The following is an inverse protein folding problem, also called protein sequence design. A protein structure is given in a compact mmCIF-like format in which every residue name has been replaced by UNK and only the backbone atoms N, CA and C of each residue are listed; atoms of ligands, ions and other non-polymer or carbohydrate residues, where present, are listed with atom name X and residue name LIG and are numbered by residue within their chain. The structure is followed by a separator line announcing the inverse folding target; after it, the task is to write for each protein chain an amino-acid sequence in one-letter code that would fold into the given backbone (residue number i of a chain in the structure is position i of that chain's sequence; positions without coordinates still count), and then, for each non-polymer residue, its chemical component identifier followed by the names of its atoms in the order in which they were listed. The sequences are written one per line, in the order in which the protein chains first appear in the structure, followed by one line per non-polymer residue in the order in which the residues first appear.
data_IF_339625139833
#
_entry.id   IF_339625139833
#
_cell.length_a   1.000
_cell.length_b   1.000
_cell.length_c   1.000
_cell.angle_alpha   90.00
_cell.angle_beta   90.00
_cell.angle_gamma   90.00
#
_symmetry.space_group_name_H-M   'P 1'
#
loop_
_entity.id
_entity.type
_entity.pdbx_description
1 polymer ?
#
# COMPACT_ATOMS: atom_id res chain seq x y z
N UNK A 1 -52.33 -11.53 15.14
CA UNK A 1 -51.50 -9.80 15.14
C UNK A 1 -50.55 -9.98 16.06
N UNK A 2 -49.12 -9.18 15.76
CA UNK A 2 -48.36 -9.27 16.65
C UNK A 2 -47.27 -10.33 16.50
N UNK A 3 -46.65 -10.21 15.56
CA UNK A 3 -45.01 -9.97 15.38
C UNK A 3 -44.28 -10.56 15.98
N UNK A 4 -43.29 -11.23 15.23
CA UNK A 4 -42.10 -11.29 15.38
C UNK A 4 -41.26 -10.02 15.50
N UNK A 5 -40.55 -10.20 16.38
CA UNK A 5 -39.14 -9.24 16.36
C UNK A 5 -37.67 -9.96 16.77
N UNK A 6 -36.99 -10.51 15.90
CA UNK A 6 -35.97 -11.13 15.86
C UNK A 6 -35.11 -9.20 16.55
N UNK A 7 -34.36 -8.93 17.31
CA UNK A 7 -33.59 -7.94 17.73
C UNK A 7 -32.51 -8.41 16.92
N UNK A 8 -31.96 -7.72 15.95
CA UNK A 8 -30.69 -6.93 15.30
C UNK A 8 -29.62 -7.63 16.27
N UNK A 9 -29.34 -8.76 16.23
CA UNK A 9 -27.29 -8.53 16.36
C UNK A 9 -26.64 -7.87 15.27
N UNK A 10 -26.74 -6.54 15.86
CA UNK A 10 -25.93 -5.28 15.67
C UNK A 10 -24.36 -4.88 15.76
N UNK A 11 -24.22 -5.61 14.17
CA UNK A 11 -22.66 -5.99 13.86
C UNK A 11 -21.79 -5.20 14.19
N UNK A 12 -21.20 -4.99 15.30
CA UNK A 12 -20.21 -4.05 15.81
C UNK A 12 -19.15 -4.79 15.33
N UNK A 13 -18.35 -5.10 14.41
CA UNK A 13 -17.17 -5.32 13.13
C UNK A 13 -16.90 -4.49 14.34
N UNK A 14 -16.03 -4.64 15.62
CA UNK A 14 -14.66 -3.05 15.84
C UNK A 14 -14.17 -3.14 14.56
N UNK A 15 -13.73 -2.20 14.20
CA UNK A 15 -12.78 -1.88 12.91
C UNK A 15 -11.53 -1.83 13.37
N UNK A 16 -10.67 -2.85 13.50
CA UNK A 16 -9.33 -2.95 13.42
C UNK A 16 -8.47 -2.37 12.40
N UNK A 17 -8.40 -1.27 13.03
CA UNK A 17 -7.23 -0.40 12.16
C UNK A 17 -5.58 -0.79 12.47
N UNK A 18 -5.49 -1.88 11.01
CA UNK A 18 -3.93 -2.19 11.42
C UNK A 18 -3.06 -1.01 10.71
N UNK A 19 -1.59 -0.91 11.70
CA UNK A 19 -0.99 -0.14 11.26
C UNK A 19 0.65 -0.84 11.39
N UNK A 20 1.41 -0.22 10.38
CA UNK A 20 2.94 -1.25 9.84
C UNK A 20 3.49 0.48 10.96
N UNK A 21 4.53 0.22 11.45
CA UNK A 21 5.92 0.71 12.01
C UNK A 21 6.54 0.53 10.89
N UNK A 22 7.23 2.02 11.17
CA UNK A 22 7.73 2.18 9.56
C UNK A 22 9.32 3.00 10.19
N UNK A 23 10.11 3.18 9.85
CA UNK A 23 11.44 3.93 9.83
C UNK A 23 11.43 5.11 8.79
N UNK A 24 12.08 6.34 9.07
CA UNK A 24 11.85 7.46 8.11
C UNK A 24 13.13 6.37 7.19
N UNK A 25 13.61 5.87 6.78
CA UNK A 25 14.60 5.31 5.96
C UNK A 25 13.13 4.49 5.09
N UNK A 26 12.49 3.91 5.32
CA UNK A 26 11.79 2.82 5.31
C UNK A 26 10.43 3.56 4.45
N UNK A 27 9.93 4.74 4.90
CA UNK A 27 9.24 5.39 4.32
C UNK A 27 9.58 6.05 3.16
N UNK A 28 11.12 6.60 3.25
CA UNK A 28 11.67 7.37 2.05
C UNK A 28 11.75 6.18 1.27
N UNK A 29 12.68 5.24 1.35
CA UNK A 29 12.27 4.17 0.61
C UNK A 29 10.87 3.70 -0.36
N UNK A 30 9.45 3.83 0.28
CA UNK A 30 8.36 3.71 0.06
C UNK A 30 8.20 4.86 -1.19
N UNK A 31 8.43 5.82 -0.32
CA UNK A 31 8.74 7.19 -1.52
C UNK A 31 8.97 7.09 -2.83
N UNK A 32 10.06 6.73 -2.81
CA UNK A 32 11.38 6.96 -3.69
C UNK A 32 10.97 5.98 -4.73
N UNK A 33 10.09 4.54 -4.39
CA UNK A 33 9.57 3.57 -5.25
C UNK A 33 8.15 4.04 -6.10
N UNK A 34 7.69 4.99 -5.31
CA UNK A 34 5.81 5.12 -5.51
C UNK A 34 6.27 6.33 -6.51
N UNK A 35 7.11 7.73 -6.54
CA UNK A 35 7.41 8.44 -7.11
C UNK A 35 8.21 7.65 -8.25
N UNK A 36 8.63 6.67 -8.87
CA UNK A 36 9.24 5.68 -10.15
C UNK A 36 8.05 5.42 -10.62
N UNK A 37 7.29 4.90 -10.09
CA UNK A 37 5.71 4.18 -10.61
C UNK A 37 5.03 5.68 -11.16
N UNK A 38 5.02 6.89 -10.45
CA UNK A 38 4.16 8.07 -11.17
C UNK A 38 5.23 8.12 -13.03
N UNK A 39 6.41 8.34 -12.61
CA UNK A 39 6.76 8.19 -13.78
C UNK A 39 7.30 7.75 -14.69
N UNK A 40 7.10 6.45 -14.71
CA UNK A 40 7.20 5.19 -15.41
C UNK A 40 5.21 5.13 -16.19
N UNK A 41 4.57 5.07 -15.44
CA UNK A 41 2.79 5.48 -15.42
C UNK A 41 2.53 6.75 -16.44
N UNK A 42 3.51 8.36 -16.27
CA UNK A 42 3.49 9.12 -17.11
C UNK A 42 4.43 8.60 -18.43
N UNK A 43 5.00 8.11 -18.69
CA UNK A 43 5.79 8.10 -19.94
C UNK A 43 5.51 6.81 -20.21
N UNK A 44 4.26 6.32 -20.36
CA UNK A 44 4.16 5.33 -21.35
C UNK A 44 3.80 5.59 -22.49
N UNK A 45 4.20 4.94 -23.46
CA UNK A 45 4.34 5.58 -25.07
C UNK A 45 3.77 4.47 -25.70
N UNK A 46 4.08 3.33 -25.39
CA UNK A 46 3.36 2.18 -26.46
C UNK A 46 2.47 1.20 -25.61
N UNK A 47 1.74 0.55 -25.92
CA UNK A 47 1.39 -0.75 -25.81
C UNK A 47 2.09 -1.98 -24.83
N UNK A 48 3.35 -1.99 -25.19
CA UNK A 48 4.35 -2.69 -24.46
C UNK A 48 4.13 -2.22 -23.09
N UNK A 49 4.83 -0.83 -23.24
CA UNK A 49 5.30 -0.18 -21.70
C UNK A 49 3.78 -0.16 -20.94
N UNK A 50 2.83 -0.55 -21.37
CA UNK A 50 1.61 -0.60 -20.59
C UNK A 50 1.40 -1.55 -20.08
N UNK A 51 1.75 -2.74 -20.94
CA UNK A 51 1.57 -4.10 -20.52
C UNK A 51 2.92 -4.21 -19.19
N UNK A 52 3.95 -3.75 -19.39
CA UNK A 52 4.83 -3.90 -18.46
C UNK A 52 4.81 -3.41 -17.38
N UNK A 53 4.32 -1.89 -17.05
CA UNK A 53 3.94 -1.15 -15.98
C UNK A 53 2.86 -1.92 -15.21
N UNK A 54 2.03 -2.36 -16.02
CA UNK A 54 0.75 -3.57 -15.05
C UNK A 54 1.32 -4.45 -14.61
N UNK A 55 2.55 -5.20 -15.05
CA UNK A 55 3.22 -6.30 -14.36
C UNK A 55 4.06 -5.99 -13.10
N UNK A 56 4.20 -4.68 -13.14
CA UNK A 56 5.31 -4.13 -11.95
C UNK A 56 4.86 -3.05 -11.14
N UNK A 57 3.51 -3.26 -11.15
CA UNK A 57 2.66 -2.80 -10.25
C UNK A 57 2.18 -4.16 -9.23
N UNK A 58 1.85 -5.06 -10.49
CA UNK A 58 1.38 -6.44 -9.65
C UNK A 58 2.77 -7.18 -8.76
N UNK A 59 3.62 -7.27 -9.55
CA UNK A 59 4.53 -7.70 -8.64
C UNK A 59 4.76 -7.17 -7.52
N UNK A 60 5.47 -5.52 -7.54
CA UNK A 60 4.96 -5.15 -5.78
C UNK A 60 4.08 -5.42 -4.68
N UNK A 61 2.84 -5.36 -5.68
CA UNK A 61 1.52 -5.26 -4.70
C UNK A 61 1.92 -6.71 -3.94
N UNK A 62 2.29 -8.25 -5.09
CA UNK A 62 2.33 -9.31 -4.23
C UNK A 62 3.53 -9.47 -3.75
N UNK A 63 4.39 -8.57 -3.87
CA UNK A 63 5.65 -8.63 -2.74
C UNK A 63 5.25 -8.53 -1.55
N UNK A 64 4.53 -7.42 -1.29
CA UNK A 64 3.84 -6.18 0.21
C UNK A 64 3.16 -7.51 0.68
N UNK A 65 2.11 -7.42 -0.66
CA UNK A 65 0.97 -8.92 0.06
C UNK A 65 1.86 -10.16 1.55
N UNK A 66 2.64 -10.12 0.59
CA UNK A 66 3.53 -11.30 1.07
C UNK A 66 4.47 -10.85 2.39
N UNK A 67 4.79 -9.92 2.41
CA UNK A 67 5.74 -9.47 3.11
C UNK A 67 6.05 -8.02 3.25
N UNK A 68 5.15 -7.15 4.02
CA UNK A 68 5.64 -5.27 3.61
C UNK A 68 6.71 -5.04 4.10
N UNK A 69 7.55 -5.77 4.98
CA UNK A 69 8.90 -5.81 5.33
C UNK A 69 9.84 -6.06 4.53
N UNK A 70 9.70 -7.14 2.95
CA UNK A 70 10.43 -7.47 1.79
C UNK A 70 10.50 -6.10 1.47
N UNK A 71 9.91 -5.62 0.78
CA UNK A 71 9.87 -4.05 -0.16
C UNK A 71 11.20 -2.99 0.28
N UNK A 72 11.20 -3.38 1.92
CA UNK A 72 11.60 -2.41 2.94
C UNK A 72 13.42 -2.74 3.48
N UNK A 73 13.38 -4.11 3.41
CA UNK A 73 15.01 -4.63 3.80
C UNK A 73 15.57 -5.20 2.32
N UNK A 74 16.59 -4.90 1.67
CA UNK A 74 17.33 -5.29 0.86
C UNK A 74 17.72 -6.79 1.27
N UNK A 75 18.29 -7.22 2.84
CA UNK A 75 18.47 -8.51 3.05
C UNK A 75 17.74 -9.68 3.40
N UNK A 76 16.33 -9.17 3.11
CA UNK A 76 15.30 -9.99 3.93
C UNK A 76 15.08 -12.13 3.31
N UNK A 77 15.81 -13.28 3.64
CA UNK A 77 15.40 -14.31 3.37
C UNK A 77 14.04 -14.61 3.99
N UNK A 78 13.60 -15.85 3.52
CA UNK A 78 12.11 -16.33 4.81
C UNK A 78 10.93 -16.80 3.73
N UNK A 79 10.82 -17.89 3.01
CA UNK A 79 9.62 -18.16 2.25
C UNK A 79 8.58 -18.88 3.57
N UNK A 80 7.23 -18.39 3.78
CA UNK A 80 6.39 -19.33 4.38
C UNK A 80 5.01 -18.96 4.84
N UNK A 81 3.68 -18.47 4.32
CA UNK A 81 2.46 -18.37 4.81
C UNK A 81 2.08 -17.20 4.77
N UNK A 82 2.32 -16.98 3.48
CA UNK A 82 1.90 -15.15 3.36
C UNK A 82 0.25 -15.04 2.57
N UNK A 83 0.15 -15.82 2.26
CA UNK A 83 -1.24 -16.45 1.45
C UNK A 83 -2.26 -16.09 2.12
N UNK A 84 -2.75 -16.63 3.21
CA UNK A 84 -3.77 -16.43 3.78
C UNK A 84 -4.10 -15.34 4.49
N UNK A 85 -3.15 -14.46 4.61
CA UNK A 85 -3.14 -13.08 5.38
C UNK A 85 -4.49 -12.07 3.75
N UNK A 86 -4.14 -12.56 2.72
CA UNK A 86 -4.28 -11.53 1.69
C UNK A 86 -6.04 -12.12 1.26
N UNK A 87 -6.47 -13.25 1.48
CA UNK A 87 -7.66 -13.42 1.36
C UNK A 87 -8.59 -12.31 2.19
N UNK A 88 -8.49 -12.13 3.37
CA UNK A 88 -9.15 -10.99 4.04
C UNK A 88 -8.86 -9.19 4.60
N UNK A 89 -7.46 -9.02 3.84
CA UNK A 89 -7.28 -7.86 3.25
C UNK A 89 -8.49 -7.00 2.93
N UNK A 90 -9.39 -6.51 3.53
CA UNK A 90 -10.17 -5.44 2.89
C UNK A 90 -10.17 -4.48 1.43
N UNK A 91 -8.87 -3.84 1.01
CA UNK A 91 -8.35 -3.26 -0.11
C UNK A 91 -7.53 -4.36 -1.21
N UNK A 92 -8.64 -4.88 -1.67
CA UNK A 92 -8.11 -5.64 -3.03
C UNK A 92 -8.20 -3.89 -3.16
N UNK A 93 -6.41 -3.59 -3.79
CA UNK A 93 -6.48 -2.64 -4.54
C UNK A 93 -7.11 -2.57 -6.22
N UNK A 94 -7.45 -1.50 -6.52
CA UNK A 94 -8.64 -1.70 -8.16
C UNK A 94 -7.84 -2.23 -9.21
N UNK A 95 -6.46 -2.35 -8.95
CA UNK A 95 -5.33 -2.62 -9.67
C UNK A 95 -5.24 -4.34 -9.95
N UNK A 96 -5.21 -4.88 -8.59
CA UNK A 96 -5.43 -6.00 -8.51
C UNK A 96 -6.47 -7.18 -9.40
N UNK A 97 -7.73 -6.00 -9.81
CA UNK A 97 -9.12 -6.73 -10.28
C UNK A 97 -8.95 -6.68 -11.77
N UNK A 98 -7.93 -5.36 -12.19
CA UNK A 98 -8.39 -4.79 -13.53
C UNK A 98 -7.37 -6.02 -14.83
N UNK A 99 -8.65 -6.56 -15.15
CA UNK A 99 -7.77 -7.62 -16.44
C UNK A 99 -6.82 -6.66 -17.28
N UNK A 100 -5.71 -7.07 -17.50
CA UNK A 100 -4.53 -6.51 -18.48
C UNK A 100 -5.43 -5.98 -19.88
N UNK A 101 -6.58 -6.70 -20.57
CA UNK A 101 -6.83 -6.00 -21.29
C UNK A 101 -7.98 -4.75 -21.23
N UNK A 102 -8.52 -4.73 -20.21
CA UNK A 102 -9.00 -2.97 -19.98
C UNK A 102 -8.26 -2.30 -19.37
N UNK A 103 -7.34 -2.76 -18.53
CA UNK A 103 -6.04 -1.91 -18.63
C UNK A 103 -5.48 -1.05 -19.76
N UNK A 104 -5.24 -1.82 -21.12
CA UNK A 104 -4.86 -1.02 -22.35
C UNK A 104 -5.82 -0.46 -23.30
N UNK A 105 -6.91 -0.79 -22.85
CA UNK A 105 -8.27 -0.12 -23.32
C UNK A 105 -8.19 0.87 -22.47
N UNK A 106 -8.17 0.89 -20.98
CA UNK A 106 -8.94 2.29 -20.60
C UNK A 106 -7.55 3.31 -19.99
N UNK A 107 -7.56 4.52 -20.75
CA UNK A 107 -6.51 5.58 -19.87
C UNK A 107 -7.42 6.03 -19.08
N UNK A 108 -8.35 6.26 -18.52
CA UNK A 108 -9.16 6.84 -17.65
C UNK A 108 -8.70 5.65 -16.34
N UNK A 109 -8.59 5.12 -16.51
CA UNK A 109 -8.55 3.96 -15.14
C UNK A 109 -7.33 4.21 -15.28
N UNK A 110 -5.94 4.04 -16.19
CA UNK A 110 -4.61 4.48 -15.53
C UNK A 110 -4.22 5.86 -14.84
N UNK A 111 -5.15 6.78 -15.48
CA UNK A 111 -4.87 8.34 -14.82
C UNK A 111 -5.35 8.20 -13.15
N UNK A 112 -6.62 7.10 -12.88
CA UNK A 112 -7.01 7.20 -11.81
C UNK A 112 -6.07 6.42 -10.79
N UNK A 113 -5.17 5.37 -11.50
CA UNK A 113 -4.19 4.98 -10.60
C UNK A 113 -3.02 5.93 -10.39
N UNK A 114 -2.87 6.96 -11.16
CA UNK A 114 -1.75 7.04 -11.04
C UNK A 114 -1.86 8.66 -9.95
N UNK A 115 -2.99 9.07 -10.17
CA UNK A 115 -3.59 10.34 -9.05
C UNK A 115 -3.80 9.73 -7.99
N UNK A 116 -4.04 8.05 -7.33
CA UNK A 116 -3.85 7.47 -6.51
C UNK A 116 -2.44 7.72 -5.62
N UNK A 117 -1.65 7.15 -6.41
CA UNK A 117 0.07 6.99 -6.34
C UNK A 117 0.39 8.14 -5.98
N UNK A 118 0.56 9.49 -6.69
CA UNK A 118 0.30 11.23 -6.15
C UNK A 118 -0.02 11.12 -4.78
N UNK A 119 -1.29 10.95 -4.56
CA UNK A 119 -2.09 11.09 -3.26
C UNK A 119 -1.59 10.49 -2.26
N UNK A 120 -0.58 8.99 -2.30
CA UNK A 120 -0.16 8.87 -1.46
C UNK A 120 1.47 8.97 -0.86
N UNK A 121 2.20 9.37 -2.36
CA UNK A 121 3.45 10.35 -2.53
C UNK A 121 3.43 11.47 -1.12
N UNK A 122 2.35 12.28 -1.64
CA UNK A 122 2.25 13.77 -1.03
C UNK A 122 2.04 13.16 0.38
N UNK A 123 1.43 12.19 0.89
CA UNK A 123 1.30 11.98 2.15
C UNK A 123 2.62 11.39 2.91
N UNK A 124 3.60 10.31 1.89
CA UNK A 124 4.92 10.43 2.72
C UNK A 124 5.93 11.19 2.45
N UNK A 125 5.69 12.14 1.77
CA UNK A 125 6.57 13.46 1.71
C UNK A 125 6.34 14.22 3.39
N UNK A 126 4.70 14.13 3.49
CA UNK A 126 4.30 14.98 4.65
C UNK A 126 4.85 14.32 6.49
N UNK A 127 4.76 13.50 5.97
CA UNK A 127 5.20 12.53 7.52
C UNK A 127 6.39 12.80 7.39
N UNK A 128 7.25 12.40 6.24
CA UNK A 128 9.26 12.61 6.57
C UNK A 128 9.59 13.94 6.99
N UNK A 129 8.74 14.85 6.54
CA UNK A 129 8.86 16.55 6.63
C UNK A 129 8.92 16.67 8.01
N UNK A 130 7.34 15.92 8.79
CA UNK A 130 6.56 16.16 10.22
C UNK A 130 7.60 15.54 11.01
N UNK A 131 7.96 16.69 12.21
CA UNK A 131 8.88 15.73 13.13
C UNK A 131 7.89 15.31 14.26
N UNK A 132 6.78 15.40 14.43
CA UNK A 132 6.08 15.44 15.75
C UNK A 132 5.53 14.18 15.58
N UNK A 133 5.24 13.36 14.15
CA UNK A 133 5.12 12.20 13.96
C UNK A 133 5.91 10.49 14.47
N UNK A 134 7.30 10.92 14.54
CA UNK A 134 8.31 9.83 15.20
C UNK A 134 8.42 9.83 16.61
N UNK A 135 8.62 8.63 16.83
CA UNK A 135 8.96 7.90 18.37
C UNK A 135 9.89 7.31 18.42
N UNK A 136 11.16 7.46 19.61
CA UNK A 136 12.17 6.58 19.30
C UNK A 136 11.81 5.25 19.54
N UNK A 137 12.15 4.12 19.30
CA UNK A 137 11.65 3.05 19.09
C UNK A 137 11.83 2.77 20.97
N UNK A 138 13.18 2.95 21.66
CA UNK A 138 13.59 2.76 22.63
C UNK A 138 14.39 4.21 23.21
N UNK A 139 14.72 4.46 24.85
CA UNK A 139 14.89 4.91 25.34
C UNK A 139 16.45 5.40 24.35
N UNK A 140 16.62 6.69 24.33
CA UNK A 140 17.86 7.25 23.53
C UNK A 140 17.90 6.12 22.35
N UNK A 141 16.74 5.80 21.65
CA UNK A 141 17.63 5.43 20.46
C UNK A 141 17.73 6.76 19.35
N UNK A 142 18.81 6.11 18.33
CA UNK A 142 19.20 7.05 16.97
C UNK A 142 18.32 7.60 16.03
N UNK A 143 18.16 8.84 16.07
CA UNK A 143 17.51 9.47 14.83
C UNK A 143 16.59 8.45 13.86
N UNK A 144 17.73 7.56 13.42
CA UNK A 144 17.27 6.48 12.23
C UNK A 144 16.51 5.27 12.72
N UNK A 145 16.18 5.20 14.15
CA UNK A 145 15.77 4.28 14.10
C UNK A 145 14.27 4.71 15.60
N UNK A 146 14.09 5.60 14.58
CA UNK A 146 12.48 6.45 15.19
C UNK A 146 11.93 5.92 14.18
N UNK A 147 10.66 5.38 14.84
CA UNK A 147 9.44 4.89 14.04
C UNK A 147 8.23 5.84 13.98
N UNK A 148 7.14 5.58 13.02
CA UNK A 148 5.84 6.07 12.62
C UNK A 148 4.87 4.60 12.20
N UNK A 149 3.70 5.18 13.38
CA UNK A 149 2.52 3.99 13.09
C UNK A 149 1.84 4.48 11.88
N UNK A 150 1.87 4.07 10.48
CA UNK A 150 1.35 4.23 9.29
C UNK A 150 0.21 3.45 9.17
N UNK A 151 -0.91 3.80 8.87
CA UNK A 151 -2.12 2.95 8.45
C UNK A 151 -2.05 2.10 7.25
N UNK A 152 -2.27 0.52 7.52
CA UNK A 152 -2.05 -0.17 6.34
C UNK A 152 -2.37 0.40 4.70
N UNK A 153 -3.70 1.39 5.12
CA UNK A 153 -4.23 1.66 3.78
C UNK A 153 -3.61 2.53 2.87
N UNK A 154 -2.42 3.12 3.48
CA UNK A 154 -0.62 4.10 2.91
C UNK A 154 -0.05 3.61 2.42
N UNK A 155 -0.43 2.04 2.09
CA UNK A 155 0.48 0.86 1.34
C UNK A 155 0.25 1.80 -0.05
N UNK A 156 1.52 1.06 -0.41
CA UNK A 156 1.43 1.35 -2.38
C UNK A 156 0.27 1.09 -2.94
#
# INVERSE_FOLDING_TARGET
MALTSVSEDDGRRQAVSLRLMLTRNELATMADLVEEFIRLGENLRSEADIVAFHADIREVVVRMAQDPNRLIDPAAEGLGDAMEFLEDLPYRSVLLRTNIDRWIENAGERQVVIDGLSSKLRSYRRWLSSRDVWVPLYDNAPDSEWVTAMPVEFLP
#
